data_IF_762743334810
#
_entry.id   IF_762743334810
#
_cell.length_a   1.000
_cell.length_b   1.000
_cell.length_c   1.000
_cell.angle_alpha   90.00
_cell.angle_beta   90.00
_cell.angle_gamma   90.00
#
_symmetry.space_group_name_H-M   'P 1'
#
loop_
_entity.id
_entity.type
_entity.pdbx_description
1 polymer ?
#
# COMPACT_ATOMS: atom_id res chain seq x y z
N UNK A 1 5.68 12.05 0.60
CA UNK A 1 6.62 11.35 1.72
C UNK A 1 8.14 10.88 1.89
N UNK A 2 8.68 12.51 1.50
CA UNK A 2 10.11 12.78 2.22
C UNK A 2 10.38 12.50 3.75
N UNK A 3 9.27 13.36 4.68
CA UNK A 3 9.53 13.66 5.85
C UNK A 3 9.30 11.91 6.77
N UNK A 4 8.77 11.05 5.95
CA UNK A 4 8.70 9.83 6.33
C UNK A 4 9.89 8.69 6.03
N UNK A 5 10.68 9.61 5.54
CA UNK A 5 11.98 8.45 5.41
C UNK A 5 12.51 7.98 6.21
N UNK A 6 13.17 8.76 7.56
CA UNK A 6 13.69 8.13 8.24
C UNK A 6 13.16 7.63 9.31
N UNK A 7 11.81 7.30 9.39
CA UNK A 7 10.62 6.26 10.36
C UNK A 7 10.37 4.92 9.33
N UNK A 8 10.64 5.50 8.56
CA UNK A 8 9.62 4.01 7.31
C UNK A 8 9.92 2.95 7.92
N UNK A 9 9.22 1.74 7.77
CA UNK A 9 9.03 0.31 8.14
C UNK A 9 7.77 -0.37 7.59
N UNK A 10 6.67 0.26 7.86
CA UNK A 10 5.38 0.30 7.49
C UNK A 10 4.83 1.15 6.61
N UNK A 11 4.32 0.67 5.03
CA UNK A 11 3.62 1.29 4.07
C UNK A 11 2.44 0.65 3.88
N UNK A 12 0.87 1.47 4.06
CA UNK A 12 -0.30 1.01 3.37
C UNK A 12 -0.06 1.64 1.68
N UNK A 13 -0.84 0.59 1.03
CA UNK A 13 -0.74 1.09 -0.37
C UNK A 13 -2.55 1.08 -0.52
N UNK A 14 -2.80 2.24 -1.08
CA UNK A 14 -4.27 2.64 -1.65
C UNK A 14 -3.68 3.88 -2.48
N UNK A 15 -5.28 3.92 -3.15
CA UNK A 15 -4.44 5.07 -3.91
C UNK A 15 -6.17 5.49 -4.41
N UNK A 16 -6.53 6.71 -5.22
CA UNK A 16 -7.55 7.64 -5.43
C UNK A 16 -7.55 8.22 -7.12
N UNK A 17 -8.48 8.09 -7.27
CA UNK A 17 -8.52 8.65 -8.97
C UNK A 17 -8.12 10.18 -8.45
N UNK A 18 -7.58 10.94 -9.53
CA UNK A 18 -7.36 12.66 -9.49
C UNK A 18 -8.60 13.39 -9.65
N UNK A 19 -8.92 13.66 -8.66
CA UNK A 19 -9.71 14.85 -8.49
C UNK A 19 -9.33 15.83 -8.64
N UNK A 20 -10.40 17.03 -8.98
CA UNK A 20 -10.52 18.46 -9.79
C UNK A 20 -10.51 18.60 -8.24
N UNK A 21 -9.77 20.19 -8.09
CA UNK A 21 -9.26 20.81 -6.89
C UNK A 21 -10.74 21.37 -6.35
N UNK A 22 -11.99 21.49 -7.23
CA UNK A 22 -12.64 22.08 -6.24
C UNK A 22 -13.67 20.96 -5.07
N UNK A 23 -13.60 19.39 -5.41
CA UNK A 23 -14.35 18.62 -4.42
C UNK A 23 -13.40 18.67 -2.78
N UNK A 24 -12.64 19.18 -2.38
CA UNK A 24 -11.99 19.26 -1.13
C UNK A 24 -13.18 19.84 -0.14
N UNK A 25 -14.26 19.63 0.29
CA UNK A 25 -15.08 19.92 0.51
C UNK A 25 -15.53 19.18 1.88
N UNK A 26 -15.92 20.16 3.26
CA UNK A 26 -15.82 19.49 4.90
C UNK A 26 -16.83 18.52 4.89
N UNK A 27 -17.43 18.50 3.92
CA UNK A 27 -18.46 17.05 4.33
C UNK A 27 -17.92 15.70 3.82
N UNK A 28 -18.18 14.54 4.26
CA UNK A 28 -16.93 13.51 2.95
C UNK A 28 -18.73 12.90 2.37
N UNK A 29 -18.64 13.38 1.26
CA UNK A 29 -19.47 12.70 0.14
C UNK A 29 -19.68 11.46 0.11
N UNK A 30 -20.84 10.70 0.66
CA UNK A 30 -20.39 9.44 0.18
C UNK A 30 -20.16 8.67 -1.36
N UNK A 31 -20.68 9.40 -1.87
CA UNK A 31 -20.32 9.17 -3.90
C UNK A 31 -18.86 9.29 -3.89
N UNK A 32 -18.02 10.36 -3.14
CA UNK A 32 -16.69 10.57 -3.49
C UNK A 32 -15.82 9.39 -3.07
N UNK A 33 -16.09 8.55 -2.22
CA UNK A 33 -15.86 6.77 -1.99
C UNK A 33 -15.73 5.80 -2.96
N UNK A 34 -16.62 6.34 -3.99
CA UNK A 34 -16.58 4.99 -5.27
C UNK A 34 -15.29 4.97 -6.01
N UNK A 35 -14.58 6.31 -6.09
CA UNK A 35 -13.40 6.98 -6.44
C UNK A 35 -12.15 6.19 -6.02
N UNK A 36 -11.65 4.97 -5.27
CA UNK A 36 -10.70 4.08 -4.89
C UNK A 36 -10.43 3.72 -6.09
N UNK A 37 -9.28 3.44 -6.22
CA UNK A 37 -8.66 2.96 -7.23
C UNK A 37 -7.24 1.75 -6.93
N UNK A 38 -7.50 0.54 -7.69
CA UNK A 38 -6.13 0.26 -7.50
C UNK A 38 -4.49 1.21 -7.59
N UNK A 39 -3.81 0.79 -7.34
CA UNK A 39 -2.09 1.58 -6.58
C UNK A 39 -1.17 2.27 -8.23
N UNK A 40 -1.69 1.41 -9.17
CA UNK A 40 -1.43 1.54 -10.78
C UNK A 40 -2.28 2.59 -10.97
N UNK A 41 -3.91 3.19 -11.08
CA UNK A 41 -4.54 3.78 -11.79
C UNK A 41 -4.86 5.22 -11.11
N UNK A 42 -4.50 4.75 -9.67
CA UNK A 42 -4.67 6.50 -8.77
C UNK A 42 -3.48 7.62 -9.02
N UNK A 43 -3.43 8.70 -8.34
CA UNK A 43 -3.11 9.29 -8.37
C UNK A 43 -1.79 9.98 -7.46
N UNK A 44 -1.65 8.45 -6.51
CA UNK A 44 -0.48 8.86 -5.93
C UNK A 44 0.82 8.66 -5.71
N UNK A 45 0.97 8.47 -7.19
CA UNK A 45 2.60 8.32 -7.63
C UNK A 45 3.42 7.17 -7.27
N UNK A 46 2.90 6.19 -7.16
CA UNK A 46 3.36 5.19 -6.50
C UNK A 46 4.93 4.48 -7.40
N UNK A 47 4.83 4.52 -8.10
CA UNK A 47 5.96 4.19 -9.01
C UNK A 47 7.32 5.04 -8.19
N UNK A 48 6.84 6.76 -8.58
CA UNK A 48 8.39 7.20 -7.96
C UNK A 48 8.52 6.62 -6.52
N UNK A 49 7.26 6.81 -5.44
CA UNK A 49 7.64 6.13 -4.04
C UNK A 49 8.62 4.94 -3.98
N UNK A 50 7.99 4.10 -4.53
CA UNK A 50 8.56 2.61 -4.93
C UNK A 50 10.26 2.69 -5.14
N UNK A 51 10.34 3.38 -6.45
CA UNK A 51 12.01 3.53 -6.76
C UNK A 51 12.90 4.65 -5.44
N UNK A 52 12.11 5.20 -4.81
CA UNK A 52 12.54 6.04 -3.59
C UNK A 52 13.12 4.63 -2.48
N UNK A 53 12.04 4.17 -2.44
CA UNK A 53 11.95 3.12 -1.06
C UNK A 53 12.83 2.10 -1.84
N UNK A 54 13.48 1.55 -2.89
CA UNK A 54 14.12 0.69 -2.88
C UNK A 54 15.89 0.83 -2.67
N UNK A 55 15.78 2.11 -2.75
CA UNK A 55 17.09 2.74 -2.88
C UNK A 55 17.42 3.02 -1.11
N UNK A 56 16.63 2.89 -0.25
CA UNK A 56 16.64 3.25 1.36
C UNK A 56 15.77 1.38 1.70
N UNK A 57 15.48 0.74 1.27
CA UNK A 57 15.26 -0.83 1.89
C UNK A 57 17.00 -1.31 2.97
N UNK A 58 17.70 -1.19 1.76
CA UNK A 58 19.06 -2.06 3.06
C UNK A 58 19.26 -1.48 4.01
N UNK A 59 19.12 0.20 4.43
CA UNK A 59 19.28 0.17 5.51
C UNK A 59 18.18 0.11 6.17
N UNK A 60 17.21 0.56 5.88
CA UNK A 60 15.15 0.08 7.13
C UNK A 60 15.91 -1.36 7.19
N UNK A 61 15.38 -2.53 6.67
CA UNK A 61 15.88 -3.44 7.06
C UNK A 61 16.83 -4.04 7.80
N UNK A 62 17.89 -3.65 8.03
CA UNK A 62 19.18 -3.60 8.59
C UNK A 62 18.42 -2.59 10.29
N UNK A 63 17.85 -1.60 9.96
CA UNK A 63 17.25 -1.37 11.69
C UNK A 63 16.11 -1.98 12.21
N UNK A 64 15.30 -2.19 10.76
CA UNK A 64 14.43 -3.14 11.56
C UNK A 64 14.40 -4.41 12.38
N UNK A 65 15.50 -5.24 11.29
CA UNK A 65 15.94 -6.20 11.98
C UNK A 65 16.53 -6.35 13.39
N UNK A 66 17.27 -5.08 13.62
CA UNK A 66 18.15 -4.69 15.37
C UNK A 66 16.88 -5.00 15.99
N UNK A 67 15.82 -4.68 15.89
CA UNK A 67 14.65 -4.59 16.08
C UNK A 67 13.97 -5.58 16.68
N UNK A 68 14.17 -6.67 16.00
CA UNK A 68 13.45 -8.02 16.08
C UNK A 68 12.73 -7.79 15.03
N UNK A 69 12.04 -7.29 13.68
CA UNK A 69 11.31 -6.68 12.75
C UNK A 69 11.66 -7.78 11.28
N UNK A 70 11.37 -8.89 10.90
CA UNK A 70 11.87 -9.33 9.63
C UNK A 70 12.12 -8.29 8.31
N UNK A 71 11.71 -7.11 8.11
CA UNK A 71 11.98 -6.55 7.33
C UNK A 71 10.97 -5.16 6.89
N UNK A 72 10.63 -4.38 5.83
CA UNK A 72 9.87 -3.73 5.32
C UNK A 72 8.44 -4.14 5.11
N UNK A 73 7.38 -4.00 5.40
CA UNK A 73 6.29 -4.53 5.27
C UNK A 73 5.23 -3.49 4.36
N UNK A 74 4.81 -3.94 3.26
CA UNK A 74 3.80 -3.20 2.37
C UNK A 74 2.38 -3.59 2.63
N UNK A 75 1.34 -3.30 2.94
CA UNK A 75 -0.24 -3.73 3.08
C UNK A 75 -1.04 -3.31 2.45
N UNK A 76 -1.60 -3.73 1.95
CA UNK A 76 -3.23 -3.48 1.10
C UNK A 76 -4.31 -3.12 1.83
N UNK A 77 -4.27 -1.61 1.91
CA UNK A 77 -6.03 -0.84 2.20
C UNK A 77 -7.05 -0.56 1.25
N UNK A 78 -7.16 -0.89 -0.26
CA UNK A 78 -7.30 -0.17 -1.39
C UNK A 78 -8.82 -0.17 -1.65
N UNK A 79 -10.08 -0.37 -0.64
CA UNK A 79 -11.39 0.14 -1.03
C UNK A 79 -11.65 0.06 -1.83
N UNK A 80 -11.49 -0.88 -3.16
CA UNK A 80 -11.66 -0.78 -4.52
C UNK A 80 -13.23 -0.88 -4.63
N UNK A 81 -14.12 -1.42 -4.18
CA UNK A 81 -15.79 -1.53 -4.17
C UNK A 81 -16.47 -0.47 -3.55
N UNK A 82 -15.85 0.77 -2.88
CA UNK A 82 -16.08 1.71 -2.45
C UNK A 82 -15.54 1.71 -1.31
N UNK A 83 -15.30 3.24 -0.79
CA UNK A 83 -15.06 3.38 0.59
C UNK A 83 -15.96 3.66 2.22
N UNK A 84 -16.35 4.29 2.84
CA UNK A 84 -16.62 4.45 4.06
C UNK A 84 -16.11 5.73 4.77
N UNK A 85 -17.25 6.42 5.39
CA UNK A 85 -16.35 7.17 6.56
C UNK A 85 -15.46 6.76 7.59
N UNK A 86 -15.51 5.73 8.21
CA UNK A 86 -14.14 4.34 8.88
C UNK A 86 -13.78 3.50 7.98
N UNK A 87 -13.88 3.53 6.78
CA UNK A 87 -13.04 2.58 5.95
C UNK A 87 -13.78 2.13 4.92
N UNK A 88 -13.13 1.37 3.81
CA UNK A 88 -13.95 1.00 2.94
C UNK A 88 -13.84 -0.46 2.59
N UNK A 89 -14.41 -0.95 1.65
CA UNK A 89 -14.68 -2.52 1.34
C UNK A 89 -13.89 -3.05 0.05
N UNK A 90 -12.89 -4.28 -0.42
CA UNK A 90 -12.57 -4.44 -1.44
C UNK A 90 -13.22 -6.00 -1.93
N UNK A 91 -13.95 -6.71 -0.66
CA UNK A 91 -14.18 -8.26 -0.75
C UNK A 91 -13.35 -8.89 -1.75
N UNK A 92 -13.29 -10.16 -1.16
CA UNK A 92 -12.02 -11.04 -2.30
C UNK A 92 -12.09 -10.55 -3.25
N UNK A 93 -12.45 -10.26 -4.25
CA UNK A 93 -12.69 -10.06 -5.91
C UNK A 93 -11.08 -8.18 -5.71
N UNK A 94 -12.04 -7.53 -5.31
CA UNK A 94 -10.63 -6.28 -5.00
C UNK A 94 -9.94 -6.13 -4.35
N UNK A 95 -9.39 -7.21 -3.37
CA UNK A 95 -8.45 -7.58 -2.87
C UNK A 95 -7.00 -8.44 -3.99
N UNK A 96 -7.27 -8.92 -4.23
CA UNK A 96 -6.98 -9.94 -5.96
C UNK A 96 -6.57 -8.67 -6.85
N UNK A 97 -7.38 -7.51 -7.38
CA UNK A 97 -7.14 -6.52 -8.22
C UNK A 97 -6.00 -6.09 -7.80
N UNK A 98 -6.64 -5.63 -6.29
CA UNK A 98 -5.29 -4.42 -5.83
C UNK A 98 -3.86 -5.31 -5.46
N UNK A 99 -4.14 -6.39 -5.15
CA UNK A 99 -2.81 -7.40 -5.09
C UNK A 99 -1.96 -7.66 -5.76
N UNK A 100 -2.75 -7.97 -7.97
CA UNK A 100 -1.80 -7.84 -8.70
C UNK A 100 -1.49 -6.31 -9.14
N UNK A 101 -2.40 -5.22 -8.59
CA UNK A 101 -1.78 -4.25 -9.77
C UNK A 101 -0.63 -3.85 -7.87
N UNK A 102 -0.34 -4.18 -6.94
CA UNK A 102 0.88 -4.05 -6.38
C UNK A 102 1.75 -4.61 -6.87
N UNK A 103 1.89 -5.96 -6.98
CA UNK A 103 2.88 -6.63 -7.84
C UNK A 103 3.16 -6.01 -8.93
N UNK A 104 2.78 -5.64 -9.82
CA UNK A 104 3.03 -4.94 -10.92
C UNK A 104 3.69 -4.36 -11.14
N UNK A 105 3.21 -3.24 -10.09
CA UNK A 105 4.17 -2.06 -9.46
C UNK A 105 5.88 -2.47 -9.02
N UNK A 106 5.71 -3.22 -8.48
CA UNK A 106 6.99 -3.37 -7.55
C UNK A 106 7.93 -4.37 -8.80
N UNK A 107 7.49 -5.20 -9.71
CA UNK A 107 8.04 -5.56 -10.32
C UNK A 107 8.68 -4.59 -11.65
N UNK A 108 7.67 -3.54 -11.75
CA UNK A 108 7.86 -2.40 -12.87
C UNK A 108 9.43 -1.94 -12.69
N UNK A 109 9.36 -0.94 -10.59
CA UNK A 109 10.20 -0.98 -10.17
C UNK A 109 11.53 -1.61 -10.07
N UNK A 110 11.41 -2.79 -9.81
CA UNK A 110 12.85 -3.52 -9.32
C UNK A 110 12.52 -3.87 -8.26
N UNK A 111 11.60 -3.82 -7.29
CA UNK A 111 11.77 -3.65 -5.90
C UNK A 111 11.41 -5.49 -5.61
N UNK A 112 11.81 -5.81 -4.51
CA UNK A 112 12.26 -7.36 -4.23
C UNK A 112 10.78 -7.47 -3.42
N UNK A 113 10.05 -8.60 -3.28
CA UNK A 113 9.28 -8.88 -2.20
C UNK A 113 8.83 -10.17 -2.38
N UNK A 114 8.58 -10.66 -1.08
CA UNK A 114 7.97 -11.83 -0.64
C UNK A 114 6.35 -11.94 -0.51
N UNK A 115 5.26 -12.73 -0.94
CA UNK A 115 4.34 -11.94 -1.03
C UNK A 115 3.97 -13.19 0.37
N UNK A 116 3.24 -13.11 1.98
CA UNK A 116 2.99 -13.40 2.42
C UNK A 116 2.09 -14.88 2.33
N UNK A 117 2.33 -16.24 2.36
CA UNK A 117 1.59 -17.27 2.14
C UNK A 117 1.10 -18.02 3.15
N UNK A 118 1.01 -19.09 3.18
CA UNK A 118 0.27 -19.73 4.54
C UNK A 118 1.59 -20.23 5.36
N UNK A 119 2.79 -20.72 4.69
CA UNK A 119 3.54 -21.18 5.76
C UNK A 119 4.43 -19.63 6.65
N UNK A 120 4.15 -18.46 6.06
CA UNK A 120 4.21 -17.10 6.78
C UNK A 120 2.91 -17.21 7.93
N UNK A 121 1.72 -17.59 7.19
CA UNK A 121 0.47 -17.72 8.40
C UNK A 121 0.92 -18.61 9.78
N UNK A 122 0.84 -19.84 9.35
CA UNK A 122 1.79 -20.70 10.38
C UNK A 122 2.72 -20.50 10.99
N UNK A 123 3.96 -19.89 10.88
CA UNK A 123 5.58 -19.68 11.41
C UNK A 123 4.22 -18.33 12.78
N UNK A 124 3.57 -17.61 11.72
CA UNK A 124 3.18 -16.26 12.81
C UNK A 124 2.40 -16.55 13.96
N UNK A 125 1.44 -17.96 13.83
CA UNK A 125 0.42 -18.70 14.86
C UNK A 125 1.97 -19.29 15.81
N UNK A 126 2.69 -19.80 15.61
CA UNK A 126 3.93 -20.53 16.26
C UNK A 126 4.05 -21.94 15.92
N UNK A 127 3.29 -22.22 15.33
CA UNK A 127 3.31 -23.26 14.12
C UNK A 127 4.30 -24.14 13.47
#
# INVERSE_FOLDING_TARGET
WEAMKPGLGWVHIKDYRKVTASMRGKHVNEDMLAHFVPAESGAGGHVKILEDLKEMLPSLTRRLKRRGIPGVFLDLEPHVRGGGQFGGTSGPDGMGIALRSLCGLLDKTSVKYHLRDFDDLLAARGM
#
